data_IF_133185163026
#
_entry.id   IF_133185163026
#
_cell.length_a   1.000
_cell.length_b   1.000
_cell.length_c   1.000
_cell.angle_alpha   90.00
_cell.angle_beta   90.00
_cell.angle_gamma   90.00
#
_symmetry.space_group_name_H-M   'P 1'
#
loop_
_entity.id
_entity.type
_entity.pdbx_description
1 polymer ?
#
# COMPACT_ATOMS: atom_id res chain seq x y z
N UNK A 1 40.18 -37.16 -20.51
CA UNK A 1 40.46 -35.47 -19.83
C UNK A 1 39.90 -35.89 -18.19
N UNK A 2 41.60 -34.95 -17.54
CA UNK A 2 41.59 -35.44 -16.24
C UNK A 2 40.74 -34.16 -15.12
N UNK A 3 39.95 -34.66 -14.66
CA UNK A 3 40.12 -34.85 -13.12
C UNK A 3 40.67 -33.61 -12.00
N UNK A 4 39.97 -32.61 -11.29
CA UNK A 4 40.43 -32.78 -9.71
C UNK A 4 41.29 -31.58 -9.60
N UNK A 5 40.35 -29.95 -8.47
CA UNK A 5 40.27 -30.23 -7.37
C UNK A 5 41.59 -29.37 -7.15
N UNK A 6 41.79 -28.32 -7.65
CA UNK A 6 43.32 -27.84 -6.30
C UNK A 6 41.93 -26.02 -6.12
N UNK A 7 41.66 -25.81 -4.89
CA UNK A 7 42.13 -24.79 -4.06
C UNK A 7 41.60 -24.93 -2.88
N UNK A 8 42.62 -25.37 -1.85
CA UNK A 8 42.36 -25.51 -0.43
C UNK A 8 43.52 -24.55 0.12
N UNK A 9 43.54 -23.84 0.98
CA UNK A 9 45.09 -22.84 1.40
C UNK A 9 44.17 -21.67 0.91
N UNK A 10 44.51 -20.81 1.34
CA UNK A 10 45.05 -20.12 2.71
C UNK A 10 43.86 -19.21 3.67
N UNK A 11 44.23 -20.12 4.83
CA UNK A 11 43.49 -19.71 6.15
C UNK A 11 45.03 -19.10 7.16
N UNK A 12 44.80 -18.44 7.62
CA UNK A 12 46.18 -17.93 8.88
C UNK A 12 46.74 -17.46 8.64
N UNK A 13 47.16 -16.22 9.04
CA UNK A 13 48.13 -15.57 9.89
C UNK A 13 48.37 -13.88 9.57
N UNK A 14 47.82 -13.16 10.23
CA UNK A 14 48.82 -11.82 10.90
C UNK A 14 47.81 -11.79 12.38
N UNK A 15 48.24 -12.09 13.47
CA UNK A 15 47.58 -11.57 14.88
C UNK A 15 48.23 -10.26 14.88
N UNK A 16 47.16 -9.36 15.80
CA UNK A 16 47.43 -8.59 17.00
C UNK A 16 47.62 -7.04 16.85
N UNK A 17 46.82 -6.41 17.09
CA UNK A 17 46.84 -4.96 18.12
C UNK A 17 45.52 -5.50 18.92
N UNK A 18 45.93 -5.66 19.69
CA UNK A 18 45.12 -5.45 21.31
C UNK A 18 45.48 -4.15 22.11
N UNK A 19 44.65 -3.11 21.52
CA UNK A 19 45.26 -2.39 22.62
C UNK A 19 43.36 -1.89 23.42
N UNK A 20 44.21 -2.32 24.77
CA UNK A 20 42.69 -2.04 25.69
C UNK A 20 41.55 -1.12 25.99
N UNK A 21 40.28 -1.30 25.68
CA UNK A 21 39.80 -0.21 26.05
C UNK A 21 38.42 -1.00 26.73
N UNK A 22 39.06 -0.71 27.89
CA UNK A 22 38.71 -1.05 29.02
C UNK A 22 37.30 0.16 29.43
N UNK A 23 36.09 -0.13 28.40
CA UNK A 23 34.84 0.61 28.76
C UNK A 23 33.28 -0.05 28.85
N UNK A 24 33.30 0.17 30.04
CA UNK A 24 31.81 -0.84 30.56
C UNK A 24 30.79 -0.59 29.57
N UNK A 25 30.47 -1.82 29.50
CA UNK A 25 28.62 -1.95 29.46
C UNK A 25 27.98 -1.53 27.74
N UNK A 26 28.12 -2.15 26.98
CA UNK A 26 27.39 -1.24 26.21
C UNK A 26 26.86 -2.63 24.80
N UNK A 27 26.29 -3.48 25.44
CA UNK A 27 25.08 -4.51 24.78
C UNK A 27 23.89 -3.56 24.39
N UNK A 28 23.61 -2.76 23.40
CA UNK A 28 22.55 -1.88 22.75
C UNK A 28 23.17 -1.16 21.58
N UNK A 29 23.00 -2.28 20.97
CA UNK A 29 23.80 -1.88 19.04
C UNK A 29 22.77 -2.45 17.94
N UNK A 30 23.27 -4.49 18.27
CA UNK A 30 22.72 -5.54 17.13
C UNK A 30 21.13 -5.02 17.40
N UNK A 31 20.27 -5.43 18.64
CA UNK A 31 19.29 -5.07 18.42
C UNK A 31 18.31 -4.00 17.37
N UNK A 32 18.44 -2.78 18.07
CA UNK A 32 17.96 -1.70 17.12
C UNK A 32 18.13 -1.60 15.48
N UNK A 33 19.17 -2.11 15.19
CA UNK A 33 19.32 -2.04 13.40
C UNK A 33 18.54 -3.13 12.92
N UNK A 34 17.97 -4.44 13.56
CA UNK A 34 17.52 -5.50 13.25
C UNK A 34 15.78 -5.58 13.25
N UNK A 35 15.47 -4.59 14.60
CA UNK A 35 14.15 -4.34 14.73
C UNK A 35 14.04 -2.90 14.15
N UNK A 36 14.71 -2.05 13.54
CA UNK A 36 14.43 -1.13 12.40
C UNK A 36 13.86 -1.50 11.52
N UNK A 37 15.14 -2.31 10.75
CA UNK A 37 14.81 -2.74 9.18
C UNK A 37 13.28 -3.82 9.47
N UNK A 38 13.28 -4.58 9.89
CA UNK A 38 12.49 -5.55 9.97
C UNK A 38 10.67 -4.87 10.40
N UNK A 39 10.82 -3.71 10.74
CA UNK A 39 9.68 -2.84 10.92
C UNK A 39 9.52 -2.39 9.95
N UNK A 40 10.48 -1.37 9.04
CA UNK A 40 10.19 -0.72 8.06
C UNK A 40 10.05 -1.80 6.58
N UNK A 41 10.37 -3.52 6.43
CA UNK A 41 9.87 -3.76 5.57
C UNK A 41 8.68 -4.21 5.82
N UNK A 42 8.35 -4.77 6.63
CA UNK A 42 6.36 -4.78 7.46
C UNK A 42 5.56 -3.94 6.69
N UNK A 43 5.99 -3.07 7.23
CA UNK A 43 5.40 -1.51 6.63
C UNK A 43 5.17 -1.34 5.20
N UNK A 44 6.73 -1.47 4.60
CA UNK A 44 6.24 -1.51 3.35
C UNK A 44 5.56 -2.83 2.68
N UNK A 45 5.14 -3.65 3.19
CA UNK A 45 4.88 -4.72 2.49
C UNK A 45 3.08 -4.51 3.12
N UNK A 46 3.28 -3.53 4.30
CA UNK A 46 1.47 -3.61 4.11
C UNK A 46 1.33 -2.49 3.21
N UNK A 47 2.18 -1.20 2.61
CA UNK A 47 1.59 -0.76 1.97
C UNK A 47 1.41 -1.41 0.76
N UNK A 48 2.40 -2.65 0.13
CA UNK A 48 2.23 -2.79 -1.26
C UNK A 48 0.91 -3.38 -1.09
N UNK A 49 0.19 -4.73 -0.27
CA UNK A 49 -1.02 -4.82 -0.11
C UNK A 49 -2.35 -4.54 -0.12
N UNK A 50 -1.95 -2.90 0.49
CA UNK A 50 -2.73 -1.81 0.49
C UNK A 50 -3.48 -1.82 -0.87
N UNK A 51 -2.41 -1.11 -1.66
CA UNK A 51 -2.02 -0.97 -2.69
C UNK A 51 -2.74 -1.84 -4.07
N UNK A 52 -2.48 -3.23 -3.60
CA UNK A 52 -3.13 -3.98 -4.27
C UNK A 52 -4.49 -4.41 -4.57
N UNK A 53 -5.44 -4.73 -3.20
CA UNK A 53 -6.10 -4.70 -2.62
C UNK A 53 -7.14 -3.32 -3.18
N UNK A 54 -6.49 -2.32 -3.01
CA UNK A 54 -7.26 -0.69 -3.55
C UNK A 54 -7.17 -0.82 -5.23
N UNK A 55 -6.15 -1.44 -6.02
CA UNK A 55 -6.50 -1.57 -7.35
C UNK A 55 -7.46 -2.77 -7.65
N UNK A 56 -7.06 -3.59 -6.91
CA UNK A 56 -8.38 -4.56 -7.38
C UNK A 56 -10.31 -4.13 -6.98
N UNK A 57 -10.13 -3.60 -5.96
CA UNK A 57 -11.98 -2.73 -5.45
C UNK A 57 -11.60 -1.19 -6.76
N UNK A 58 -11.03 -0.80 -6.90
CA UNK A 58 -11.34 0.39 -7.58
C UNK A 58 -11.42 -0.24 -9.32
N UNK A 59 -11.17 -0.97 -9.73
CA UNK A 59 -11.18 -1.71 -10.71
C UNK A 59 -12.16 -2.08 -10.77
N UNK A 60 -13.23 -2.79 -10.10
CA UNK A 60 -14.55 -3.24 -9.95
C UNK A 60 -15.26 -2.37 -9.78
N UNK A 61 -15.05 -0.77 -9.14
CA UNK A 61 -15.66 0.25 -9.25
C UNK A 61 -16.29 0.67 -10.81
N UNK A 62 -14.44 0.89 -11.33
CA UNK A 62 -14.62 0.97 -12.74
C UNK A 62 -15.52 0.47 -13.55
N UNK A 63 -15.54 -1.00 -13.15
CA UNK A 63 -16.39 -1.93 -13.81
C UNK A 63 -17.86 -0.91 -13.61
N UNK A 64 -18.13 -1.14 -12.56
CA UNK A 64 -19.46 -0.72 -12.46
C UNK A 64 -20.01 0.87 -12.90
N UNK A 65 -19.18 1.51 -13.12
CA UNK A 65 -18.65 3.11 -13.49
C UNK A 65 -19.28 2.90 -15.02
N UNK A 66 -19.03 2.29 -15.77
CA UNK A 66 -19.17 1.66 -17.30
C UNK A 66 -20.14 1.45 -17.50
N UNK A 67 -21.04 0.48 -16.51
CA UNK A 67 -22.42 -0.21 -16.82
C UNK A 67 -23.33 0.71 -16.24
N UNK A 68 -22.73 1.91 -15.94
CA UNK A 68 -24.01 3.00 -15.06
C UNK A 68 -24.01 3.99 -16.15
N UNK A 69 -22.81 4.24 -16.60
CA UNK A 69 -22.61 4.84 -18.19
C UNK A 69 -23.78 4.55 -19.17
N UNK A 70 -23.84 3.45 -19.41
CA UNK A 70 -24.36 2.47 -20.31
C UNK A 70 -25.56 2.66 -20.34
N UNK A 71 -26.32 2.53 -18.63
CA UNK A 71 -27.55 3.15 -18.46
C UNK A 71 -28.24 4.00 -18.97
N UNK A 72 -26.91 4.84 -18.29
CA UNK A 72 -27.25 6.59 -18.54
C UNK A 72 -27.80 6.94 -20.16
N UNK A 73 -26.66 6.66 -21.12
CA UNK A 73 -26.67 6.37 -22.45
C UNK A 73 -27.82 5.61 -22.95
N UNK A 74 -28.55 4.18 -22.47
CA UNK A 74 -29.73 3.70 -23.45
C UNK A 74 -31.23 4.23 -22.72
N UNK A 75 -31.09 4.83 -21.45
CA UNK A 75 -32.51 5.84 -20.83
C UNK A 75 -32.73 6.93 -21.38
N UNK A 76 -31.98 7.66 -22.27
CA UNK A 76 -31.93 8.74 -23.05
C UNK A 76 -32.47 9.81 -22.66
N UNK A 77 -32.96 9.81 -21.31
CA UNK A 77 -33.17 11.06 -20.71
C UNK A 77 -32.79 11.49 -19.85
N UNK A 78 -33.01 12.76 -20.05
CA UNK A 78 -31.59 13.54 -18.90
C UNK A 78 -32.39 13.05 -17.40
N UNK A 79 -30.92 13.30 -16.70
CA UNK A 79 -31.10 13.09 -15.55
C UNK A 79 -31.67 13.97 -14.50
N UNK A 80 -31.91 13.69 -13.53
CA UNK A 80 -32.34 14.06 -12.73
C UNK A 80 -31.88 15.01 -11.44
N UNK A 81 -32.33 15.72 -10.81
CA UNK A 81 -31.54 17.09 -9.96
C UNK A 81 -30.07 15.74 -9.05
N UNK A 82 -31.38 15.13 -7.99
CA UNK A 82 -30.94 14.12 -7.32
C UNK A 82 -29.79 13.22 -8.02
N UNK A 83 -29.60 12.84 -9.37
CA UNK A 83 -28.79 11.81 -10.24
C UNK A 83 -27.61 12.63 -10.41
N UNK A 84 -27.97 13.79 -10.95
CA UNK A 84 -26.59 14.47 -11.15
C UNK A 84 -25.52 14.54 -10.04
N UNK A 85 -26.40 15.19 -8.58
CA UNK A 85 -25.78 15.17 -7.51
C UNK A 85 -25.04 14.13 -6.81
N UNK A 86 -25.68 12.95 -7.51
CA UNK A 86 -24.99 11.37 -6.50
C UNK A 86 -23.92 11.39 -7.53
N UNK A 87 -24.03 11.60 -8.79
CA UNK A 87 -22.81 11.47 -9.54
C UNK A 87 -21.49 12.40 -9.60
N UNK A 88 -21.94 13.65 -9.16
CA UNK A 88 -21.11 14.52 -8.45
C UNK A 88 -20.24 13.86 -7.08
N UNK A 89 -21.13 14.02 -6.12
CA UNK A 89 -20.45 12.99 -4.97
C UNK A 89 -19.56 11.99 -5.35
N UNK A 90 -19.98 10.85 -6.21
CA UNK A 90 -19.15 10.02 -6.58
C UNK A 90 -17.78 10.76 -7.32
N UNK A 91 -17.91 10.98 -8.22
CA UNK A 91 -16.38 11.77 -8.44
C UNK A 91 -15.52 12.34 -7.73
N UNK A 92 -16.44 13.41 -6.78
CA UNK A 92 -15.42 13.88 -5.71
C UNK A 92 -14.70 12.80 -4.78
N UNK A 93 -15.84 11.90 -4.53
CA UNK A 93 -15.00 10.80 -3.60
C UNK A 93 -13.87 9.86 -4.13
N UNK A 94 -14.04 9.84 -5.37
CA UNK A 94 -13.41 9.18 -6.43
C UNK A 94 -11.86 9.45 -6.09
N UNK A 95 -12.08 10.99 -6.82
CA UNK A 95 -10.70 11.69 -6.55
C UNK A 95 -10.03 11.77 -5.47
N UNK A 96 -10.84 11.71 -4.12
CA UNK A 96 -10.17 11.48 -2.77
C UNK A 96 -9.46 10.66 -2.51
N UNK A 97 -9.95 9.79 -3.18
CA UNK A 97 -9.32 7.83 -3.33
C UNK A 97 -7.98 7.89 -3.89
N UNK A 98 -8.01 8.18 -5.05
CA UNK A 98 -7.21 8.21 -5.74
C UNK A 98 -5.95 9.12 -5.39
N UNK A 99 -6.47 10.35 -4.51
CA UNK A 99 -4.91 11.01 -3.84
C UNK A 99 -4.90 10.35 -2.83
N UNK A 100 -5.46 10.16 -1.90
CA UNK A 100 -4.74 8.86 -0.98
C UNK A 100 -4.05 7.71 -1.33
N UNK A 101 -4.30 7.15 -2.39
CA UNK A 101 -3.38 6.48 -2.99
C UNK A 101 -2.12 6.43 -3.43
N UNK A 102 -2.04 8.05 -3.78
CA UNK A 102 -0.68 8.27 -4.33
C UNK A 102 0.15 8.85 -2.79
N UNK A 103 -0.60 8.70 -1.52
CA UNK A 103 0.03 9.32 0.07
C UNK A 103 0.51 7.93 0.78
N UNK A 104 -0.11 7.02 0.01
CA UNK A 104 0.30 5.28 0.96
C UNK A 104 1.66 5.23 1.19
N UNK A 105 2.46 5.52 0.42
CA UNK A 105 4.09 5.22 0.44
C UNK A 105 4.75 6.38 1.64
N UNK A 106 4.26 7.76 1.34
CA UNK A 106 4.80 8.46 2.62
C UNK A 106 3.79 8.22 3.74
N UNK A 107 3.10 7.91 4.49
CA UNK A 107 2.30 7.03 5.39
C UNK A 107 3.57 6.84 5.95
N UNK A 108 3.60 7.11 7.45
CA UNK A 108 4.67 6.83 8.47
C UNK A 108 3.69 5.75 9.78
N UNK A 109 4.76 4.88 10.03
CA UNK A 109 3.97 3.50 10.98
C UNK A 109 2.81 4.01 11.94
N UNK A 110 3.55 5.53 12.52
CA UNK A 110 2.28 5.76 13.58
C UNK A 110 0.90 6.34 13.16
N UNK A 111 1.56 6.50 11.43
CA UNK A 111 -0.13 7.14 11.20
C UNK A 111 -1.27 6.05 10.78
N UNK A 112 -0.23 4.99 10.69
CA UNK A 112 -0.33 3.81 9.38
C UNK A 112 -2.02 3.33 9.53
N UNK A 113 -2.03 3.19 10.42
CA UNK A 113 -3.41 1.80 10.85
C UNK A 113 -4.92 3.26 10.93
N UNK A 114 -4.39 4.01 11.23
CA UNK A 114 -5.68 5.29 10.85
C UNK A 114 -5.49 5.52 9.52
N UNK A 115 -4.55 5.83 8.47
CA UNK A 115 -4.70 5.62 7.32
C UNK A 115 -5.19 4.59 6.79
N UNK A 116 -4.73 3.26 6.96
CA UNK A 116 -5.42 1.96 6.53
C UNK A 116 -7.05 2.30 6.89
N UNK A 117 -7.51 1.94 7.84
CA UNK A 117 -8.80 1.98 8.64
C UNK A 117 -9.73 3.45 7.53
N UNK A 118 -9.14 4.57 7.41
CA UNK A 118 -9.89 5.40 6.44
C UNK A 118 -9.84 5.26 5.44
N UNK A 119 -8.92 4.66 4.05
CA UNK A 119 -9.07 4.36 3.15
C UNK A 119 -9.42 3.08 2.66
N UNK A 120 -9.39 2.28 3.37
CA UNK A 120 -10.63 1.18 3.35
C UNK A 120 -11.65 1.79 3.62
N UNK A 121 -12.52 2.06 4.57
CA UNK A 121 -13.51 3.27 5.02
C UNK A 121 -13.75 3.96 3.03
N UNK A 122 -13.06 4.59 2.91
CA UNK A 122 -13.60 5.50 1.38
C UNK A 122 -13.86 4.40 0.25
N UNK A 123 -12.99 3.59 0.23
CA UNK A 123 -13.04 1.99 -0.82
C UNK A 123 -14.52 1.44 -0.19
N UNK A 124 -15.49 1.22 0.68
CA UNK A 124 -16.11 0.85 0.88
C UNK A 124 -17.43 1.46 0.86
N UNK A 125 -17.53 3.10 0.99
CA UNK A 125 -18.22 4.17 1.16
C UNK A 125 -18.52 4.43 -0.25
N UNK A 126 -17.53 4.43 -1.42
CA UNK A 126 -17.39 4.39 -2.73
C UNK A 126 -17.81 3.58 -3.89
N UNK A 127 -17.79 2.62 -2.99
CA UNK A 127 -18.45 0.70 -3.46
C UNK A 127 -20.22 0.91 -3.29
N UNK A 128 -20.44 1.33 -2.21
CA UNK A 128 -22.16 1.67 -1.82
C UNK A 128 -22.72 2.62 -2.46
N UNK A 129 -21.72 3.85 -2.85
CA UNK A 129 -22.49 4.71 -3.58
C UNK A 129 -22.49 4.16 -4.77
N UNK A 130 -21.73 3.69 -5.67
CA UNK A 130 -21.56 3.94 -7.07
C UNK A 130 -23.39 2.21 -7.23
N UNK A 131 -23.02 1.53 -6.38
CA UNK A 131 -24.13 0.41 -6.00
C UNK A 131 -25.56 1.25 -6.01
N UNK A 132 -25.66 2.48 -5.09
CA UNK A 132 -27.05 2.92 -5.06
C UNK A 132 -27.22 3.77 -5.73
N UNK A 133 -26.07 4.38 -6.67
CA UNK A 133 -26.63 5.61 -7.82
C UNK A 133 -27.16 4.18 -8.81
N UNK A 134 -26.37 2.86 -9.40
CA UNK A 134 -26.93 2.07 -10.05
C UNK A 134 -28.08 1.61 -9.81
N UNK A 135 -28.85 1.88 -8.79
CA UNK A 135 -30.49 1.19 -8.61
C UNK A 135 -31.20 2.50 -8.59
N UNK A 136 -31.14 3.77 -9.09
CA UNK A 136 -32.09 4.75 -9.42
C UNK A 136 -32.20 4.78 -10.95
N UNK A 137 -31.49 4.18 -11.88
CA UNK A 137 -31.34 4.07 -13.22
C UNK A 137 -31.59 2.41 -13.51
#
# INVERSE_FOLDING_TARGET
>A
MVKNKLFVLILIGLCGIIFLGCGTGSKKTEEKSATENVISEELHQAHCDLLAKANEELAGINQKVRDLNDKIRTKGSKLTDAQNSALDDFEARQASINKRMHQIKNVKQEDWENFKTTFEKDLDDIKTLIDNISKDF
#
